data_IF_083655061426
#
_entry.id   IF_083655061426
#
_cell.length_a   1.000
_cell.length_b   1.000
_cell.length_c   1.000
_cell.angle_alpha   90.00
_cell.angle_beta   90.00
_cell.angle_gamma   90.00
#
_symmetry.space_group_name_H-M   'P 1'
#
loop_
_entity.id
_entity.type
_entity.pdbx_description
1 polymer ?
#
# COMPACT_ATOMS: atom_id res chain seq x y z
N UNK A 1 16.31 50.80 -22.12
CA UNK A 1 14.97 50.73 -21.25
C UNK A 1 14.58 49.20 -20.62
N UNK A 2 14.34 49.12 -19.66
CA UNK A 2 14.22 47.31 -19.62
C UNK A 2 13.03 46.55 -19.80
N UNK A 3 13.22 45.59 -19.88
CA UNK A 3 12.72 44.38 -19.96
C UNK A 3 11.82 43.87 -18.82
N UNK A 4 10.50 43.64 -18.48
CA UNK A 4 10.22 43.07 -17.14
C UNK A 4 9.62 41.63 -17.46
N UNK A 5 10.89 40.51 -17.18
CA UNK A 5 10.20 39.65 -16.47
C UNK A 5 9.17 39.34 -15.82
N UNK A 6 7.79 38.75 -16.28
CA UNK A 6 7.03 38.48 -15.41
C UNK A 6 7.93 36.85 -14.52
N UNK A 7 7.84 36.89 -13.25
CA UNK A 7 8.26 35.46 -12.57
C UNK A 7 6.67 35.04 -12.05
N UNK A 8 6.72 33.70 -12.29
CA UNK A 8 5.77 32.71 -11.67
C UNK A 8 5.85 32.97 -10.61
N UNK A 9 4.91 33.21 -9.83
CA UNK A 9 5.09 32.98 -7.95
C UNK A 9 4.89 31.77 -7.82
N UNK A 10 5.22 30.10 -7.68
CA UNK A 10 4.62 29.38 -7.10
C UNK A 10 4.76 29.58 -5.93
N UNK A 11 3.65 29.96 -4.84
CA UNK A 11 4.15 29.37 -3.26
C UNK A 11 2.98 29.88 -2.96
N UNK A 12 1.91 28.44 -2.67
CA UNK A 12 0.85 28.41 -1.62
C UNK A 12 0.42 27.03 -1.37
N UNK A 13 2.16 26.83 0.25
CA UNK A 13 1.50 26.06 0.80
C UNK A 13 0.03 25.35 1.03
N UNK A 14 -0.69 24.19 0.84
CA UNK A 14 -1.58 23.76 0.73
C UNK A 14 -1.67 23.53 2.32
N UNK A 15 -1.90 24.32 3.40
CA UNK A 15 -1.97 23.81 4.55
C UNK A 15 -3.40 24.06 4.85
N UNK A 16 -4.58 22.95 4.98
CA UNK A 16 -5.48 23.58 5.83
C UNK A 16 -5.59 24.30 7.12
N UNK A 17 -6.48 25.31 7.12
CA UNK A 17 -6.03 25.73 9.04
C UNK A 17 -6.98 25.00 9.71
N UNK A 18 -6.14 24.20 11.05
CA UNK A 18 -6.34 23.32 12.05
C UNK A 18 -4.75 23.55 12.77
N UNK A 19 -4.52 23.20 13.88
CA UNK A 19 -3.63 23.07 15.27
C UNK A 19 -3.07 21.65 14.40
N UNK A 20 -1.57 22.05 14.34
CA UNK A 20 -0.74 21.50 13.85
C UNK A 20 -1.08 19.63 14.64
N UNK A 21 -1.78 18.75 14.32
CA UNK A 21 -1.72 17.70 15.14
C UNK A 21 -0.30 17.01 15.33
N UNK A 22 -0.01 16.94 16.77
CA UNK A 22 1.04 16.32 16.96
C UNK A 22 1.21 14.94 17.62
N UNK A 23 1.52 14.25 16.35
CA UNK A 23 1.56 12.73 16.49
C UNK A 23 2.86 12.21 16.11
N UNK A 24 3.13 11.29 16.35
CA UNK A 24 4.61 10.10 16.19
C UNK A 24 3.70 9.66 14.78
N UNK A 25 4.43 10.42 13.29
CA UNK A 25 3.81 9.44 12.34
C UNK A 25 4.82 8.73 12.36
N UNK A 26 5.96 8.82 12.22
CA UNK A 26 6.61 7.07 11.87
C UNK A 26 6.02 6.05 12.61
N UNK A 27 5.94 6.44 14.30
CA UNK A 27 4.74 4.65 14.73
C UNK A 27 3.88 4.07 13.96
N UNK A 28 3.13 5.05 12.90
CA UNK A 28 2.38 4.29 12.15
C UNK A 28 3.20 4.23 10.90
N UNK A 29 4.51 4.12 10.57
CA UNK A 29 5.24 3.83 9.54
C UNK A 29 6.18 2.86 9.24
N UNK A 30 5.29 1.88 8.48
CA UNK A 30 5.27 -0.12 8.51
C UNK A 30 6.71 -0.27 7.44
N UNK A 31 7.08 0.99 6.77
CA UNK A 31 7.81 0.20 5.48
C UNK A 31 9.08 1.40 5.95
N UNK A 32 9.99 1.16 5.71
CA UNK A 32 11.31 2.33 5.50
C UNK A 32 12.16 1.96 4.60
N UNK A 33 13.09 3.03 4.00
CA UNK A 33 14.50 2.81 3.03
C UNK A 33 15.66 1.74 2.88
N UNK A 34 15.67 1.07 2.89
CA UNK A 34 17.15 0.25 2.76
C UNK A 34 18.01 0.19 1.44
N UNK A 35 18.96 0.76 1.31
CA UNK A 35 20.14 0.81 0.36
C UNK A 35 20.49 -0.80 0.48
N UNK A 36 20.86 -1.20 -0.98
CA UNK A 36 20.98 -2.87 -1.27
C UNK A 36 22.12 -2.74 -1.42
N UNK A 37 22.83 -3.39 -0.49
CA UNK A 37 24.55 -3.69 -0.81
C UNK A 37 25.34 -4.24 -1.92
N UNK A 38 25.95 -4.23 -2.77
CA UNK A 38 26.40 -4.08 -4.32
C UNK A 38 27.72 -4.99 -4.18
N UNK A 39 28.03 -6.18 -4.56
CA UNK A 39 29.17 -7.09 -4.57
C UNK A 39 29.46 -7.50 -6.04
N UNK A 40 30.54 -6.93 -7.11
CA UNK A 40 31.18 -7.34 -7.53
C UNK A 40 31.49 -8.84 -8.15
N UNK A 41 30.83 -8.83 -9.32
CA UNK A 41 30.48 -10.62 -10.22
C UNK A 41 29.33 -11.13 -9.31
N UNK A 42 28.65 -10.57 -8.65
CA UNK A 42 27.24 -10.69 -8.23
C UNK A 42 26.11 -9.94 -8.23
N UNK A 43 25.04 -10.94 -8.53
CA UNK A 43 23.43 -10.29 -7.99
C UNK A 43 23.38 -10.59 -6.20
N UNK A 44 22.93 -9.41 -5.89
CA UNK A 44 22.44 -8.95 -4.53
C UNK A 44 20.85 -9.48 -4.54
N UNK A 45 20.61 -10.49 -3.64
CA UNK A 45 19.08 -10.90 -3.31
C UNK A 45 18.77 -10.14 -2.31
N UNK A 46 17.91 -9.57 -2.03
CA UNK A 46 17.07 -9.08 -0.65
C UNK A 46 16.21 -9.70 -0.32
N UNK A 47 15.91 -10.88 0.50
CA UNK A 47 14.11 -11.04 1.00
C UNK A 47 14.00 -10.76 2.25
N UNK A 48 12.35 -10.52 2.25
CA UNK A 48 11.80 -10.33 3.91
C UNK A 48 10.92 -11.83 4.19
N UNK A 49 11.08 -12.45 5.00
CA UNK A 49 9.99 -13.51 5.25
C UNK A 49 10.16 -14.70 4.11
N UNK A 50 10.88 -14.71 3.64
CA UNK A 50 11.51 -15.53 2.29
C UNK A 50 10.43 -14.64 0.99
N UNK A 51 10.12 -13.80 0.64
CA UNK A 51 9.89 -12.97 -0.48
C UNK A 51 10.74 -12.02 -0.66
N UNK A 52 11.67 -12.59 -1.87
CA UNK A 52 12.38 -11.71 -3.08
C UNK A 52 11.43 -10.06 -2.75
N UNK A 53 12.30 -9.31 -2.66
CA UNK A 53 12.15 -7.83 -2.32
C UNK A 53 13.30 -7.04 -3.59
N UNK A 54 14.34 -7.50 -3.75
CA UNK A 54 14.93 -6.70 -4.62
C UNK A 54 15.55 -7.79 -5.42
N UNK A 55 15.91 -7.71 -6.56
CA UNK A 55 17.73 -8.26 -7.29
C UNK A 55 18.25 -6.86 -7.62
N UNK A 56 19.47 -6.97 -7.17
CA UNK A 56 20.60 -5.82 -7.86
C UNK A 56 21.95 -5.92 -8.06
N UNK A 57 22.61 -5.18 -9.05
CA UNK A 57 23.80 -5.90 -9.58
C UNK A 57 24.37 -4.56 -9.52
N UNK A 58 23.81 -2.96 -9.30
CA UNK A 58 24.52 -2.08 -9.30
C UNK A 58 23.46 -1.25 -8.51
N UNK A 59 24.03 -0.20 -7.65
CA UNK A 59 23.03 0.33 -6.30
C UNK A 59 21.80 0.50 -6.90
N UNK A 60 21.40 0.58 -5.83
CA UNK A 60 19.52 1.20 -5.59
C UNK A 60 18.85 1.12 -4.09
N UNK A 61 18.21 1.69 -3.69
CA UNK A 61 17.30 1.80 -2.57
C UNK A 61 16.52 2.01 -2.86
N UNK A 62 15.27 0.86 -1.95
CA UNK A 62 14.46 0.33 -1.84
C UNK A 62 13.37 0.64 -0.70
N UNK A 63 12.33 0.39 -0.41
CA UNK A 63 11.11 0.01 0.26
C UNK A 63 11.28 -1.10 0.96
N UNK A 64 11.41 -1.52 2.35
CA UNK A 64 11.12 -2.50 2.97
C UNK A 64 10.21 -2.32 4.16
N UNK A 65 10.09 -3.55 4.72
CA UNK A 65 9.27 -3.81 5.57
C UNK A 65 10.18 -2.90 7.17
N UNK A 66 9.13 -2.44 7.76
CA UNK A 66 9.91 -2.17 9.21
C UNK A 66 9.96 -2.99 9.99
N UNK A 67 10.77 -3.39 10.55
CA UNK A 67 11.20 -4.76 11.16
C UNK A 67 11.56 -3.79 12.73
N UNK A 68 11.40 -4.40 14.23
CA UNK A 68 11.65 -4.49 15.05
C UNK A 68 13.34 -4.73 14.98
N UNK A 69 14.13 -3.83 15.64
CA UNK A 69 15.66 -3.95 15.57
C UNK A 69 15.83 -5.57 16.39
N UNK A 70 15.34 -6.24 16.81
CA UNK A 70 15.71 -7.53 18.54
C UNK A 70 16.12 -8.50 17.58
N UNK A 71 15.81 -8.97 15.71
CA UNK A 71 15.91 -10.11 15.31
C UNK A 71 16.62 -9.27 13.56
N UNK A 72 18.08 -9.25 13.78
CA UNK A 72 18.95 -9.26 12.58
C UNK A 72 19.02 -9.88 11.80
N UNK A 73 18.45 -11.21 12.09
CA UNK A 73 18.82 -12.39 11.23
C UNK A 73 17.70 -13.40 10.77
N UNK A 74 16.25 -13.37 11.07
CA UNK A 74 15.08 -13.58 10.77
C UNK A 74 14.27 -12.82 9.37
N UNK A 75 14.47 -11.73 9.91
CA UNK A 75 13.27 -10.87 9.54
C UNK A 75 13.83 -10.53 7.42
N UNK A 76 14.82 -9.48 7.70
CA UNK A 76 15.22 -9.17 6.01
C UNK A 76 16.57 -9.63 5.95
N UNK A 77 17.08 -11.12 5.13
CA UNK A 77 17.77 -11.17 4.85
C UNK A 77 18.59 -10.57 3.50
N UNK A 78 19.85 -10.51 3.42
CA UNK A 78 20.60 -9.82 2.13
C UNK A 78 21.88 -10.79 1.01
N UNK A 79 21.33 -12.41 0.24
CA UNK A 79 22.30 -12.90 -0.21
C UNK A 79 23.53 -12.67 -1.59
N UNK A 80 24.36 -12.97 -1.49
CA UNK A 80 25.43 -12.26 -2.80
C UNK A 80 25.32 -13.41 -3.83
N UNK A 81 24.51 -13.51 -4.75
CA UNK A 81 24.74 -14.80 -5.82
C UNK A 81 25.83 -14.32 -6.65
N UNK A 82 26.83 -15.68 -7.12
CA UNK A 82 27.61 -15.34 -8.70
C UNK A 82 26.68 -15.20 -9.44
N UNK A 83 27.16 -14.08 -10.63
CA UNK A 83 26.25 -13.79 -11.87
C UNK A 83 25.95 -14.62 -12.57
N UNK A 84 26.63 -16.03 -13.00
CA UNK A 84 26.86 -17.06 -13.87
C UNK A 84 25.82 -18.27 -12.79
N UNK A 85 25.53 -18.05 -11.52
CA UNK A 85 24.59 -18.89 -10.84
C UNK A 85 23.22 -18.39 -10.96
N UNK A 86 22.95 -16.81 -11.44
CA UNK A 86 21.43 -16.29 -11.72
C UNK A 86 21.17 -15.66 -13.12
N UNK A 87 21.55 -16.65 -14.43
CA UNK A 87 21.05 -16.42 -15.62
C UNK A 87 20.28 -15.48 -16.16
N UNK A 88 18.89 -15.48 -14.96
CA UNK A 88 17.92 -15.04 -15.54
C UNK A 88 17.50 -13.23 -15.30
N UNK A 89 18.67 -12.55 -15.04
CA UNK A 89 18.80 -11.39 -14.06
C UNK A 89 18.80 -10.56 -15.15
N UNK A 90 17.48 -10.15 -15.37
CA UNK A 90 17.44 -8.92 -16.62
C UNK A 90 17.49 -7.66 -16.01
N UNK A 91 18.01 -7.02 -14.69
CA UNK A 91 18.64 -5.70 -14.48
C UNK A 91 17.84 -5.40 -13.17
N UNK A 92 18.19 -4.75 -12.34
CA UNK A 92 18.00 -4.18 -11.36
C UNK A 92 16.30 -3.97 -11.42
N UNK A 93 15.79 -4.60 -10.16
CA UNK A 93 14.28 -5.05 -9.62
C UNK A 93 14.05 -4.76 -8.26
N UNK A 94 12.83 -4.03 -7.93
CA UNK A 94 12.08 -4.17 -6.38
C UNK A 94 10.95 -4.65 -6.61
N UNK A 95 10.38 -5.32 -5.70
CA UNK A 95 8.69 -5.38 -5.18
C UNK A 95 8.45 -5.18 -3.56
N UNK A 96 7.46 -4.35 -3.50
CA UNK A 96 6.76 -4.62 -1.94
C UNK A 96 4.97 -4.51 -2.20
N UNK A 97 4.41 -5.07 -1.42
CA UNK A 97 3.33 -5.28 -1.49
C UNK A 97 2.97 -5.01 0.33
N UNK A 98 1.60 -4.45 0.24
CA UNK A 98 0.65 -3.50 1.07
C UNK A 98 -0.54 -3.94 1.05
N UNK A 99 -1.22 -3.88 2.30
CA UNK A 99 -2.60 -3.81 2.54
C UNK A 99 -2.77 -1.91 3.02
N UNK A 100 -3.68 -1.19 2.51
CA UNK A 100 -4.44 -0.33 3.22
C UNK A 100 -5.70 -0.22 3.59
N UNK A 101 -6.11 -0.06 4.79
CA UNK A 101 -7.40 -0.27 5.16
C UNK A 101 -7.82 1.36 5.67
N UNK A 102 -9.28 1.72 5.42
CA UNK A 102 -10.01 2.43 5.78
C UNK A 102 -10.99 2.95 6.82
N UNK A 103 -11.22 3.81 7.32
CA UNK A 103 -12.40 4.37 7.73
C UNK A 103 -13.06 5.55 6.85
N UNK A 104 -14.49 5.22 6.36
CA UNK A 104 -15.08 6.40 5.76
C UNK A 104 -15.66 7.58 6.52
N UNK A 105 -14.88 7.97 7.80
CA UNK A 105 -15.77 9.14 7.98
C UNK A 105 -14.86 9.30 9.16
N UNK A 106 -14.64 10.80 9.35
CA UNK A 106 -14.43 11.20 10.81
C UNK A 106 -14.54 10.78 12.55
N UNK A 107 -15.69 10.05 12.50
CA UNK A 107 -16.29 9.50 13.45
C UNK A 107 -15.85 8.10 12.97
N UNK A 108 -14.82 7.65 12.76
CA UNK A 108 -14.99 6.05 12.81
C UNK A 108 -15.45 4.83 13.84
N UNK A 109 -15.65 3.66 13.37
CA UNK A 109 -16.36 2.66 14.03
C UNK A 109 -14.97 1.85 14.33
N UNK A 110 -13.48 2.13 13.97
CA UNK A 110 -12.34 1.43 14.19
C UNK A 110 -12.73 -0.40 13.53
N UNK A 111 -13.45 -0.36 12.58
CA UNK A 111 -13.18 -1.62 12.09
C UNK A 111 -12.13 -1.62 10.96
N UNK A 112 -11.54 -0.38 10.28
CA UNK A 112 -10.81 -0.10 9.07
C UNK A 112 -11.77 -0.99 7.47
N UNK A 113 -12.36 -1.47 7.74
CA UNK A 113 -13.13 -1.83 6.51
C UNK A 113 -13.41 -1.33 5.44
N UNK A 114 -14.09 -0.12 5.72
CA UNK A 114 -14.76 0.50 4.78
C UNK A 114 -14.36 0.52 3.33
N UNK A 115 -12.86 0.64 3.24
CA UNK A 115 -12.49 0.49 1.87
C UNK A 115 -11.17 -0.96 2.24
N UNK A 116 -10.88 -1.91 1.75
CA UNK A 116 -9.81 -2.69 2.11
C UNK A 116 -8.93 -2.61 0.51
N UNK A 117 -8.10 -2.25 0.35
CA UNK A 117 -6.72 -2.91 -0.98
C UNK A 117 -5.94 -3.36 -0.98
N UNK A 118 -5.34 -4.01 -1.17
CA UNK A 118 -4.30 -4.52 -1.62
C UNK A 118 -3.20 -4.19 -2.63
N UNK A 119 -1.91 -4.11 -2.82
CA UNK A 119 -1.11 -3.13 -3.34
C UNK A 119 -0.05 -3.62 -3.86
N UNK A 120 0.29 -4.24 -5.34
CA UNK A 120 1.91 -4.34 -5.59
C UNK A 120 2.60 -2.98 -5.96
N UNK A 121 3.44 -2.70 -5.54
CA UNK A 121 4.84 -1.78 -6.19
C UNK A 121 5.62 -2.49 -6.78
N UNK A 122 6.21 -2.25 -8.12
CA UNK A 122 7.50 -2.67 -8.48
C UNK A 122 8.03 -1.87 -8.81
N UNK A 123 9.71 -1.88 -8.90
CA UNK A 123 10.94 -1.09 -9.48
C UNK A 123 11.15 -1.56 -10.84
N UNK A 124 10.95 -1.50 -12.30
CA UNK A 124 12.29 -2.28 -12.71
C UNK A 124 12.99 -1.53 -14.15
N UNK A 125 14.10 -1.53 -13.72
CA UNK A 125 15.14 -0.21 -14.20
C UNK A 125 14.77 1.06 -13.89
N UNK A 126 14.10 1.94 -15.06
CA UNK A 126 14.02 3.21 -14.39
C UNK A 126 12.74 3.54 -14.18
N UNK A 127 11.77 2.49 -14.17
CA UNK A 127 10.32 2.33 -14.19
C UNK A 127 9.56 1.64 -12.58
N UNK A 128 8.91 2.79 -11.92
CA UNK A 128 7.97 2.53 -11.10
C UNK A 128 6.38 2.54 -10.92
N UNK A 129 5.96 1.53 -10.61
CA UNK A 129 4.86 1.30 -10.69
C UNK A 129 4.14 0.37 -9.60
N UNK A 130 2.43 0.61 -9.42
CA UNK A 130 1.87 0.08 -8.67
C UNK A 130 0.63 -0.75 -9.50
N UNK A 131 0.07 -1.61 -8.60
CA UNK A 131 -1.40 -2.19 -9.12
C UNK A 131 -1.97 -2.09 -8.01
N UNK A 132 -3.74 -1.98 -7.99
CA UNK A 132 -4.34 -2.00 -6.78
C UNK A 132 -5.47 -3.07 -7.49
N UNK A 133 -5.54 -4.20 -6.18
CA UNK A 133 -6.39 -5.02 -6.00
C UNK A 133 -7.50 -4.80 -4.98
N UNK A 134 -8.89 -4.89 -4.84
CA UNK A 134 -10.07 -4.42 -4.72
C UNK A 134 -9.59 -6.00 -3.00
N UNK A 135 -10.32 -6.02 -2.04
CA UNK A 135 -10.76 -6.63 -1.28
C UNK A 135 -11.36 -6.69 -0.36
N UNK A 136 -11.80 -5.43 0.52
CA UNK A 136 -13.20 -5.37 0.89
C UNK A 136 -13.90 -3.65 0.20
N UNK A 137 -15.42 -3.72 0.74
CA UNK A 137 -15.91 -2.17 0.53
C UNK A 137 -17.40 -2.50 1.95
N UNK A 138 -16.64 -1.83 2.80
CA UNK A 138 -17.65 -2.32 4.12
C UNK A 138 -19.08 -1.22 3.46
N UNK A 139 -18.31 0.12 3.81
CA UNK A 139 -18.78 1.29 3.55
C UNK A 139 -20.21 1.47 2.63
N UNK A 140 -21.09 2.01 2.56
CA UNK A 140 -22.86 1.95 1.82
C UNK A 140 -22.38 3.57 0.93
N UNK A 141 -21.39 4.32 1.62
CA UNK A 141 -21.54 5.32 1.03
C UNK A 141 -20.61 5.62 -0.39
N UNK A 142 -20.71 6.71 -1.39
CA UNK A 142 -19.69 6.78 -2.79
C UNK A 142 -18.25 7.00 -2.36
N UNK A 143 -17.46 6.05 -2.72
CA UNK A 143 -16.44 6.45 -2.05
C UNK A 143 -15.45 6.49 -3.65
N UNK A 144 -14.70 7.28 -3.68
CA UNK A 144 -13.43 7.06 -4.46
C UNK A 144 -11.80 6.82 -3.69
N UNK A 145 -11.25 6.27 -4.81
CA UNK A 145 -9.60 6.00 -4.27
C UNK A 145 -8.68 7.22 -5.05
N UNK A 146 -7.90 7.92 -4.26
CA UNK A 146 -6.95 8.60 -4.56
C UNK A 146 -5.43 8.31 -4.14
N UNK A 147 -3.97 8.80 -4.72
CA UNK A 147 -3.02 8.80 -4.01
C UNK A 147 -2.71 10.05 -4.38
N UNK A 148 -1.13 10.22 -3.58
CA UNK A 148 -0.23 11.09 -3.79
C UNK A 148 1.25 10.35 -4.01
N UNK A 149 1.45 10.45 -5.39
CA UNK A 149 2.99 9.61 -5.70
C UNK A 149 4.20 10.88 -5.27
N UNK A 150 5.66 10.71 -4.91
CA UNK A 150 6.49 11.42 -4.34
C UNK A 150 7.76 10.63 -4.65
N UNK A 151 8.81 11.61 -5.16
CA UNK A 151 10.25 10.85 -5.41
C UNK A 151 10.97 11.99 -4.39
N UNK A 152 11.36 11.03 -3.23
CA UNK A 152 11.67 11.88 -1.82
C UNK A 152 10.82 12.86 -1.80
N UNK A 153 11.13 13.89 -1.51
CA UNK A 153 10.42 15.22 -1.09
C UNK A 153 9.81 15.44 -1.82
N UNK A 154 9.90 15.28 -3.16
CA UNK A 154 8.98 16.10 -4.18
C UNK A 154 7.74 15.60 -4.84
N UNK A 155 6.83 15.78 -4.84
CA UNK A 155 5.04 15.29 -5.66
C UNK A 155 5.53 15.68 -6.99
N UNK A 156 5.08 14.30 -7.25
CA UNK A 156 4.51 13.64 -8.76
C UNK A 156 3.65 13.86 -8.86
N UNK A 157 3.03 13.52 -8.42
CA UNK A 157 1.59 12.73 -8.63
C UNK A 157 0.27 13.47 -7.59
N UNK A 158 -1.02 14.11 -7.36
CA UNK A 158 -2.13 13.74 -6.73
C UNK A 158 -3.38 13.76 -7.44
N UNK A 159 -4.23 12.85 -7.33
CA UNK A 159 -5.57 12.66 -8.19
C UNK A 159 -5.63 11.13 -8.01
N UNK A 160 -7.50 10.97 -8.01
CA UNK A 160 -8.10 10.05 -8.21
C UNK A 160 -7.82 9.11 -8.98
N UNK A 161 -7.36 8.03 -8.53
CA UNK A 161 -6.95 7.03 -9.52
C UNK A 161 -8.69 6.28 -9.83
N UNK A 162 -9.57 6.21 -9.27
CA UNK A 162 -10.77 6.41 -9.79
C UNK A 162 -11.37 7.01 -10.92
N UNK A 163 -11.86 6.63 -12.14
CA UNK A 163 -12.28 7.51 -13.39
C UNK A 163 -13.35 8.39 -12.57
N UNK A 164 -13.29 9.75 -13.68
CA UNK A 164 -14.37 10.64 -13.37
C UNK A 164 -15.66 10.01 -13.09
N UNK A 165 -17.08 10.36 -12.59
CA UNK A 165 -18.00 9.53 -12.39
C UNK A 165 -18.34 8.62 -11.77
N UNK A 166 -17.12 7.41 -12.04
CA UNK A 166 -17.31 6.25 -10.86
C UNK A 166 -16.92 6.44 -9.17
N UNK A 167 -17.45 5.56 -9.10
CA UNK A 167 -16.87 5.06 -7.58
C UNK A 167 -16.21 4.20 -7.21
N UNK A 168 -15.45 3.52 -5.82
CA UNK A 168 -14.75 2.19 -6.07
C UNK A 168 -15.84 1.28 -5.97
N UNK A 169 -17.27 1.20 -5.73
CA UNK A 169 -18.09 0.20 -6.06
C UNK A 169 -18.46 0.00 -7.49
N UNK A 170 -18.58 0.98 -8.22
CA UNK A 170 -18.77 0.47 -9.69
C UNK A 170 -17.47 -0.02 -10.09
N UNK A 171 -16.44 0.54 -9.52
CA UNK A 171 -15.03 0.53 -10.23
C UNK A 171 -14.93 -1.24 -10.22
N UNK A 172 -14.69 -1.48 -9.00
CA UNK A 172 -14.05 -2.30 -8.31
C UNK A 172 -15.14 -3.71 -8.45
N UNK A 173 -15.99 -3.30 -7.73
CA UNK A 173 -17.49 -4.23 -7.46
C UNK A 173 -18.95 -4.58 -8.29
N UNK A 174 -18.11 -3.78 -9.43
CA UNK A 174 -19.41 -4.06 -10.27
C UNK A 174 -20.65 -3.47 -9.83
N UNK A 175 -20.83 -2.48 -9.28
CA UNK A 175 -22.09 -2.36 -8.77
C UNK A 175 -22.70 -2.79 -7.95
N UNK A 176 -22.26 -3.63 -7.28
CA UNK A 176 -23.22 -4.80 -6.26
C UNK A 176 -23.35 -3.58 -4.54
N UNK A 177 -24.94 -3.98 -4.34
CA UNK A 177 -25.23 -3.48 -3.13
C UNK A 177 -24.80 -3.79 -2.28
N UNK A 178 -24.78 -3.54 -0.68
CA UNK A 178 -24.37 -3.69 0.68
C UNK A 178 -23.56 -3.82 0.65
N UNK A 179 -22.95 -4.02 1.93
CA UNK A 179 -21.64 -4.50 2.98
C UNK A 179 -20.98 -5.38 1.94
N UNK A 180 -20.12 -4.84 0.72
CA UNK A 180 -19.22 -6.57 0.31
C UNK A 180 -17.91 -7.08 1.02
N UNK A 181 -18.13 -6.84 2.23
CA UNK A 181 -17.10 -7.16 3.08
C UNK A 181 -17.52 -8.45 3.77
N UNK A 182 -18.95 -8.66 4.25
CA UNK A 182 -19.45 -9.26 4.89
C UNK A 182 -20.25 -10.86 4.07
N UNK A 183 -19.98 -11.22 2.49
CA UNK A 183 -20.33 -12.31 2.11
C UNK A 183 -19.91 -13.77 2.56
N UNK A 184 -19.75 -14.64 2.93
CA UNK A 184 -19.68 -16.12 3.27
C UNK A 184 -19.77 -16.37 1.62
N UNK A 185 -18.97 -16.30 0.74
CA UNK A 185 -18.75 -16.93 -0.55
C UNK A 185 -19.57 -16.55 -1.66
N UNK A 186 -20.61 -15.62 -1.13
CA UNK A 186 -21.49 -15.48 -1.93
C UNK A 186 -21.71 -14.87 -3.39
N UNK A 187 -20.88 -16.15 -4.49
CA UNK A 187 -21.12 -15.25 -5.90
C UNK A 187 -20.73 -13.77 -6.96
N UNK A 188 -19.91 -13.34 -5.93
CA UNK A 188 -18.83 -12.29 -6.46
C UNK A 188 -17.53 -13.26 -7.41
N UNK A 189 -17.58 -13.81 -8.73
CA UNK A 189 -16.81 -14.28 -8.82
C UNK A 189 -16.43 -12.99 -10.42
N UNK A 190 -15.73 -11.90 -9.87
CA UNK A 190 -15.35 -11.05 -10.10
C UNK A 190 -13.66 -11.41 -10.73
N UNK A 191 -13.90 -12.39 -11.56
CA UNK A 191 -12.74 -13.27 -12.33
C UNK A 191 -11.45 -12.33 -13.00
N UNK A 192 -10.88 -10.98 -12.36
CA UNK A 192 -10.20 -10.57 -12.62
C UNK A 192 -9.75 -9.45 -11.46
N UNK A 193 -7.85 -9.14 -11.35
CA UNK A 193 -7.71 -8.10 -11.36
C UNK A 193 -6.91 -7.90 -10.05
N UNK A 194 -5.52 -8.56 -10.33
CA UNK A 194 -4.11 -7.23 -9.87
C UNK A 194 -4.47 -6.52 -11.39
N UNK A 195 -4.67 -5.54 -10.52
CA UNK A 195 -4.39 -4.50 -11.93
C UNK A 195 -5.81 -3.61 -12.58
N UNK A 196 -7.19 -3.72 -11.72
CA UNK A 196 -8.27 -2.59 -11.86
C UNK A 196 -7.81 -1.42 -11.82
N UNK A 197 -6.64 -1.29 -11.25
CA UNK A 197 -6.07 0.26 -11.61
C UNK A 197 -4.63 0.01 -11.94
N UNK A 198 -3.94 0.27 -12.66
CA UNK A 198 -2.66 -0.09 -12.41
C UNK A 198 -1.64 1.42 -13.72
N UNK A 199 -0.89 2.05 -12.76
CA UNK A 199 -0.19 3.30 -13.14
C UNK A 199 1.45 3.13 -12.64
N UNK A 200 2.39 3.58 -14.00
CA UNK A 200 3.93 3.54 -13.82
C UNK A 200 4.38 5.10 -14.09
N UNK A 201 5.60 5.43 -13.57
CA UNK A 201 5.92 6.36 -14.52
C UNK A 201 7.61 6.04 -14.45
N UNK A 202 8.20 7.30 -15.39
CA UNK A 202 9.92 6.89 -15.52
C UNK A 202 9.98 7.78 -14.90
N UNK A 203 11.08 7.08 -14.11
CA UNK A 203 11.96 7.93 -12.53
C UNK A 203 12.87 8.47 -13.22
N UNK A 204 13.56 7.85 -14.94
CA UNK A 204 14.65 8.88 -15.43
C UNK A 204 14.03 10.38 -15.69
N UNK A 205 12.86 10.41 -15.64
CA UNK A 205 12.04 11.43 -16.29
C UNK A 205 11.83 12.37 -15.22
N UNK A 206 11.65 12.20 -13.65
CA UNK A 206 11.39 13.02 -12.78
C UNK A 206 12.90 13.59 -12.04
N UNK A 207 12.95 14.82 -11.86
CA UNK A 207 14.00 15.14 -11.10
C UNK A 207 13.60 15.07 -9.40
N UNK A 208 14.79 15.16 -8.80
CA UNK A 208 15.10 14.87 -7.88
C UNK A 208 15.55 13.91 -6.86
N UNK A 209 16.04 13.31 -5.69
CA UNK A 209 16.75 12.24 -5.28
C UNK A 209 15.82 11.57 -4.48
N UNK A 210 15.83 10.47 -4.01
CA UNK A 210 15.74 9.19 -3.38
C UNK A 210 14.21 8.23 -4.03
N UNK A 211 14.01 7.44 -3.07
CA UNK A 211 12.99 6.35 -3.53
C UNK A 211 11.24 7.00 -3.88
N UNK A 212 10.84 6.38 -4.73
CA UNK A 212 9.47 6.37 -5.00
C UNK A 212 8.48 6.10 -4.03
N UNK A 213 7.65 7.05 -3.34
CA UNK A 213 6.72 6.54 -2.44
C UNK A 213 5.13 7.27 -2.90
N UNK A 214 4.31 5.84 -2.39
CA UNK A 214 2.47 6.29 -2.58
C UNK A 214 2.02 6.44 -1.13
N UNK A 215 1.07 7.78 -1.15
CA UNK A 215 0.25 7.93 -0.06
C UNK A 215 -0.90 7.67 -0.46
N UNK A 216 -1.53 6.70 0.36
CA UNK A 216 -3.55 6.81 -0.32
C UNK A 216 -4.13 7.62 0.55
N UNK A 217 -5.22 7.99 -0.07
CA UNK A 217 -6.50 8.17 -0.13
C UNK A 217 -7.89 8.36 -0.31
N UNK A 218 -9.11 8.42 0.35
CA UNK A 218 -10.64 7.96 -0.41
C UNK A 218 -10.88 9.49 0.06
N UNK A 219 -11.59 9.68 -1.30
CA UNK A 219 -12.45 10.91 -1.29
C UNK A 219 -14.25 10.77 -1.01
N UNK A 220 -14.66 10.75 0.05
CA UNK A 220 -15.89 10.33 0.61
C UNK A 220 -16.70 11.97 0.79
N UNK A 221 -18.00 11.60 0.91
CA UNK A 221 -19.00 12.94 1.67
C UNK A 221 -18.57 13.94 0.70
N UNK A 222 -19.13 13.71 -0.69
CA UNK A 222 -18.58 14.80 -1.65
C UNK A 222 -17.53 15.92 -1.27
N UNK A 223 -16.03 15.33 -1.37
CA UNK A 223 -14.96 15.92 -1.73
C UNK A 223 -14.01 16.14 -0.05
N UNK A 224 -14.29 15.25 1.11
CA UNK A 224 -13.92 14.77 2.38
C UNK A 224 -12.94 14.14 2.04
N UNK A 225 -11.82 14.97 1.99
CA UNK A 225 -10.05 13.48 1.61
C UNK A 225 -10.08 13.09 3.16
N UNK A 226 -10.20 11.68 3.26
CA UNK A 226 -9.23 10.88 4.36
C UNK A 226 -8.38 10.01 3.73
N UNK A 227 -6.75 10.55 4.19
CA UNK A 227 -5.87 9.75 4.27
C UNK A 227 -5.59 8.25 4.83
N UNK A 228 -4.64 7.48 4.46
CA UNK A 228 -4.52 6.14 5.05
C UNK A 228 -3.45 6.89 6.09
N UNK A 229 -2.07 7.44 5.37
CA UNK A 229 -1.05 8.04 6.59
C UNK A 229 -0.28 8.87 5.41
N UNK A 230 -0.18 10.10 5.29
CA UNK A 230 0.63 11.10 4.75
C UNK A 230 0.90 12.16 6.53
N UNK A 231 2.61 12.46 6.08
CA UNK A 231 3.12 13.62 6.08
C UNK A 231 2.91 14.68 5.91
N UNK A 232 2.38 15.33 4.63
CA UNK A 232 1.88 16.86 4.12
C UNK A 232 0.48 16.74 4.59
N UNK A 233 -0.55 15.86 4.88
CA UNK A 233 -2.06 15.67 5.15
C UNK A 233 -2.29 15.27 6.57
N UNK A 234 -1.32 15.39 7.71
CA UNK A 234 -2.26 15.34 8.78
C UNK A 234 -3.27 15.32 9.65
N UNK A 235 -3.38 16.66 9.63
CA UNK A 235 -5.13 16.63 9.90
C UNK A 235 -6.25 16.08 9.29
N UNK A 236 -5.93 15.33 8.02
CA UNK A 236 -6.96 14.58 7.32
C UNK A 236 -6.17 13.15 7.15
N UNK A 237 -5.66 12.60 7.89
CA UNK A 237 -4.99 11.35 8.29
C UNK A 237 -4.98 10.84 9.83
N UNK A 238 -5.41 11.94 11.11
CA UNK A 238 -5.71 11.61 12.07
C UNK A 238 -7.39 11.95 12.60
N UNK A 239 -8.19 11.34 13.52
CA UNK A 239 -8.80 11.89 13.98
C UNK A 239 -8.34 12.77 15.42
N UNK A 240 -9.30 13.33 16.19
CA UNK A 240 -9.26 14.15 17.43
C UNK A 240 -8.50 13.51 18.34
N UNK A 241 -8.46 12.37 18.40
CA UNK A 241 -8.52 11.13 19.21
C UNK A 241 -6.55 10.62 19.32
N UNK A 242 -6.18 11.11 17.94
CA UNK A 242 -4.73 11.09 17.57
C UNK A 242 -5.14 9.57 16.57
N UNK A 243 -5.92 9.02 16.63
CA UNK A 243 -6.04 7.21 15.55
C UNK A 243 -6.04 7.83 13.89
N UNK A 244 -5.35 7.28 13.25
CA UNK A 244 -5.46 7.16 11.78
C UNK A 244 -6.77 6.88 11.16
N UNK A 245 -7.37 7.58 10.43
CA UNK A 245 -8.24 7.12 9.40
C UNK A 245 -7.88 6.15 8.26
N UNK A 246 -7.10 5.76 8.25
CA UNK A 246 -6.50 4.33 7.37
C UNK A 246 -5.14 3.96 8.16
N UNK A 247 -5.21 1.99 7.75
CA UNK A 247 -3.84 1.46 8.29
C UNK A 247 -2.90 1.03 6.65
N UNK A 248 -1.76 1.32 6.96
CA UNK A 248 -0.89 0.94 5.89
C UNK A 248 0.07 -0.15 6.24
N UNK A 249 -0.22 -1.58 5.87
CA UNK A 249 0.21 -2.73 6.58
C UNK A 249 1.31 -3.58 5.84
N UNK A 250 2.30 -3.76 6.18
CA UNK A 250 3.51 -4.47 5.19
C UNK A 250 3.61 -5.58 6.35
N UNK A 251 4.19 -6.85 5.78
CA UNK A 251 4.91 -7.79 6.39
C UNK A 251 3.97 -8.46 7.66
N UNK A 252 2.80 -8.69 6.84
CA UNK A 252 1.88 -9.77 7.91
C UNK A 252 2.63 -11.37 7.52
N UNK A 253 3.33 -11.87 6.66
CA UNK A 253 4.10 -12.49 6.71
C UNK A 253 2.83 -13.61 5.54
N UNK A 254 2.32 -13.28 5.41
CA UNK A 254 1.13 -14.14 4.83
C UNK A 254 0.80 -14.16 2.87
N UNK A 255 1.04 -15.62 2.82
CA UNK A 255 0.89 -15.57 1.45
C UNK A 255 -0.54 -16.05 0.94
N UNK A 256 -0.96 -15.50 -0.61
CA UNK A 256 -2.35 -16.35 -0.81
C UNK A 256 -1.91 -16.76 -2.66
N UNK A 257 -1.86 -17.96 -2.31
CA UNK A 257 -2.23 -18.57 -3.03
C UNK A 257 -3.70 -19.52 -4.22
N UNK A 258 -3.79 -18.78 -5.36
CA UNK A 258 -5.20 -19.40 -5.77
C UNK A 258 -5.91 -20.82 -5.38
N UNK A 259 -7.10 -20.75 -5.22
CA UNK A 259 -7.28 -22.21 -4.81
C UNK A 259 -7.59 -23.53 -6.00
N UNK A 260 -7.29 -22.95 -7.29
CA UNK A 260 -6.68 -23.69 -8.36
C UNK A 260 -5.37 -24.72 -8.26
N UNK A 261 -4.24 -24.11 -7.48
CA UNK A 261 -3.00 -24.49 -6.36
C UNK A 261 -2.19 -24.38 -7.39
N UNK A 262 -2.03 -22.96 -8.58
CA UNK A 262 -1.50 -22.70 -9.39
C UNK A 262 -0.05 -21.52 -9.10
N UNK A 263 -0.91 -20.58 -8.32
CA UNK A 263 -0.57 -19.35 -8.86
C UNK A 263 -0.16 -17.98 -7.34
N UNK A 264 0.81 -18.11 -7.12
CA UNK A 264 0.96 -17.17 -5.68
C UNK A 264 0.65 -15.50 -6.17
N UNK A 265 -0.74 -15.40 -5.53
CA UNK A 265 -1.33 -13.96 -5.64
C UNK A 265 -0.67 -12.67 -4.88
N UNK A 266 0.28 -13.03 -4.15
CA UNK A 266 0.81 -11.83 -3.31
C UNK A 266 1.04 -12.42 -2.15
N UNK A 267 1.52 -11.23 -1.33
CA UNK A 267 1.91 -11.70 0.01
C UNK A 267 1.50 -10.31 0.78
N UNK A 268 1.56 -10.57 2.06
CA UNK A 268 1.45 -9.44 3.31
C UNK A 268 -0.45 -9.80 3.38
N UNK A 269 -1.22 -10.81 2.69
CA UNK A 269 -2.84 -10.30 2.81
C UNK A 269 -2.88 -10.04 4.72
N UNK A 270 -4.00 -9.50 4.59
CA UNK A 270 -4.77 -9.14 5.66
C UNK A 270 -6.24 -9.78 5.81
N UNK A 271 -6.54 -10.12 6.86
CA UNK A 271 -8.10 -10.71 7.11
C UNK A 271 -8.41 -9.22 7.72
N UNK A 272 -9.93 -8.61 7.53
CA UNK A 272 -9.41 -7.64 7.86
C UNK A 272 -10.95 -8.03 8.99
N UNK A 273 -11.28 -7.11 9.90
CA UNK A 273 -12.64 -7.23 11.31
C UNK A 273 -13.88 -6.63 10.17
N UNK A 274 -15.07 -7.55 10.17
CA UNK A 274 -16.06 -7.71 10.07
C UNK A 274 -16.31 -6.30 10.26
N UNK A 275 -18.21 -5.85 9.19
CA UNK A 275 -18.53 -4.68 9.12
C UNK A 275 -18.96 -4.59 11.14
N UNK A 276 -18.45 -3.08 11.57
CA UNK A 276 -19.17 -2.57 12.43
C UNK A 276 -18.25 -3.47 13.82
N UNK A 277 -17.60 -4.31 13.44
CA UNK A 277 -16.59 -5.12 14.66
C UNK A 277 -15.23 -4.10 14.74
N UNK A 278 -15.54 -3.91 15.57
CA UNK A 278 -14.28 -2.77 16.01
C UNK A 278 -12.75 -3.97 16.37
N UNK A 279 -11.63 -3.23 15.74
CA UNK A 279 -10.53 -3.47 15.20
C UNK A 279 -9.67 -4.47 16.48
N UNK A 280 -10.05 -4.04 17.73
CA UNK A 280 -9.65 -4.24 18.92
C UNK A 280 -10.38 -5.81 19.56
N UNK A 281 -11.16 -5.55 18.77
CA UNK A 281 -12.20 -6.99 19.11
C UNK A 281 -11.47 -8.75 18.48
N UNK A 282 -10.77 -8.15 17.44
CA UNK A 282 -10.19 -9.45 16.80
C UNK A 282 -8.68 -9.18 16.60
N UNK A 283 -8.06 -8.14 16.95
CA UNK A 283 -6.61 -8.11 16.42
C UNK A 283 -6.27 -7.07 17.68
N UNK A 284 -5.93 -7.40 19.42
CA UNK A 284 -5.96 -6.54 20.45
C UNK A 284 -4.51 -6.13 20.29
N UNK A 285 -3.51 -6.75 19.55
CA UNK A 285 -2.39 -6.55 19.67
C UNK A 285 -1.98 -5.42 18.54
N UNK A 286 -2.72 -5.22 17.40
CA UNK A 286 -3.08 -3.99 17.00
C UNK A 286 -3.37 -3.05 17.29
N UNK A 287 -4.54 -3.12 18.05
CA UNK A 287 -5.62 -2.11 19.06
C UNK A 287 -4.35 -1.47 20.08
N UNK A 288 -3.14 -2.19 20.58
CA UNK A 288 -2.11 -1.94 21.61
C UNK A 288 -1.12 -1.00 20.81
N UNK A 289 -0.91 -1.37 18.89
CA UNK A 289 -0.33 -0.41 18.36
C UNK A 289 -0.77 0.98 18.28
N UNK A 290 -2.44 0.62 17.84
CA UNK A 290 -2.66 2.28 17.46
C UNK A 290 -2.40 2.96 18.80
N UNK A 291 -2.95 2.28 19.67
CA UNK A 291 -3.53 3.16 20.95
C UNK A 291 -1.93 3.44 22.55
N UNK A 292 -0.83 3.10 21.24
CA UNK A 292 0.41 3.39 22.37
C UNK A 292 1.76 3.31 21.84
N UNK A 293 2.98 3.71 22.55
CA UNK A 293 3.61 3.49 22.01
C UNK A 293 4.74 2.21 21.58
N UNK A 294 3.78 1.12 21.69
CA UNK A 294 4.13 -0.08 21.19
C UNK A 294 4.28 -0.26 19.87
N UNK A 295 5.23 -1.01 19.86
CA UNK A 295 6.29 -1.55 18.60
C UNK A 295 6.05 -2.86 17.91
N UNK A 296 5.60 -3.30 17.01
CA UNK A 296 5.53 -5.17 16.88
C UNK A 296 5.74 -5.02 15.44
N UNK A 297 6.24 -6.56 15.03
CA UNK A 297 6.41 -7.18 13.53
C UNK A 297 5.33 -7.74 12.98
N UNK A 298 4.26 -6.80 12.53
CA UNK A 298 3.11 -7.59 11.84
C UNK A 298 3.14 -9.00 11.88
N UNK A 299 4.03 -9.99 11.24
CA UNK A 299 4.37 -11.15 11.10
C UNK A 299 4.30 -11.90 12.43
N UNK A 300 4.54 -10.95 13.52
CA UNK A 300 4.49 -11.68 14.81
C UNK A 300 3.00 -11.61 15.30
N UNK A 301 2.49 -10.95 15.53
CA UNK A 301 0.80 -10.71 15.72
C UNK A 301 -0.08 -10.97 14.52
N UNK A 302 0.11 -11.67 13.86
CA UNK A 302 -1.17 -11.90 12.94
C UNK A 302 -0.83 -13.15 11.84
N UNK A 303 -1.53 -14.17 11.83
CA UNK A 303 -1.52 -15.21 11.58
C UNK A 303 -2.50 -15.84 10.38
N UNK A 304 -2.69 -15.62 8.96
CA UNK A 304 -3.66 -15.63 8.00
C UNK A 304 -3.54 -16.73 7.53
N UNK A 305 -3.14 -17.77 8.52
CA UNK A 305 -4.01 -19.21 8.43
C UNK A 305 -5.54 -19.73 9.39
N UNK A 306 -4.76 -18.94 10.41
CA UNK A 306 -6.05 -18.86 11.77
C UNK A 306 -6.98 -17.81 11.78
N UNK A 307 -8.08 -17.35 11.04
CA UNK A 307 -8.88 -16.35 10.81
C UNK A 307 -9.38 -16.25 11.85
N UNK A 308 -9.61 -14.79 12.29
CA UNK A 308 -9.89 -14.71 14.14
C UNK A 308 -11.53 -14.61 13.89
N UNK A 309 -11.78 -15.24 15.01
CA UNK A 309 -13.49 -14.59 15.55
C UNK A 309 -14.10 -13.23 14.28
N UNK A 310 -15.18 -12.97 14.26
CA UNK A 310 -15.01 -12.05 13.43
C UNK A 310 -14.45 -10.94 12.71
N UNK A 311 -13.72 -11.84 11.71
CA UNK A 311 -12.76 -11.23 10.87
C UNK A 311 -13.50 -12.08 9.47
N UNK A 312 -12.97 -11.50 8.11
CA UNK A 312 -13.32 -12.26 6.98
C UNK A 312 -11.78 -12.38 6.78
N UNK A 313 -11.85 -13.60 5.78
CA UNK A 313 -10.54 -14.19 4.94
C UNK A 313 -10.27 -13.49 4.36
N UNK A 314 -9.87 -12.23 4.10
CA UNK A 314 -9.68 -11.72 2.76
C UNK A 314 -9.14 -12.05 1.36
N UNK A 315 -8.55 -13.40 1.37
CA UNK A 315 -8.00 -14.36 0.44
C UNK A 315 -9.41 -15.16 -0.26
N UNK A 316 -10.73 -15.37 0.31
CA UNK A 316 -11.53 -16.64 0.25
C UNK A 316 -12.55 -15.60 -0.13
N UNK A 317 -12.81 -14.72 -0.09
CA UNK A 317 -14.14 -13.72 -0.75
C UNK A 317 -13.89 -14.05 -2.21
N UNK A 318 -13.26 -14.47 -3.20
CA UNK A 318 -13.12 -15.03 -4.45
C UNK A 318 -13.38 -13.45 -5.28
N UNK A 319 -13.34 -12.63 -4.34
CA UNK A 319 -13.12 -11.17 -5.11
C UNK A 319 -12.11 -10.92 -5.92
N UNK A 320 -11.27 -11.27 -6.46
CA UNK A 320 -10.04 -11.57 -7.56
C UNK A 320 -9.59 -12.55 -7.94
N UNK A 321 -8.88 -12.75 -9.00
CA UNK A 321 -7.96 -13.71 -9.80
C UNK A 321 -6.49 -13.01 -10.04
N UNK A 322 -6.07 -13.13 -9.49
CA UNK A 322 -4.48 -13.24 -9.56
C UNK A 322 -3.99 -13.23 -10.51
N UNK A 323 -3.46 -12.72 -11.69
CA UNK A 323 -2.42 -13.08 -12.97
C UNK A 323 -1.02 -12.17 -12.36
N UNK A 324 0.01 -13.09 -12.92
CA UNK A 324 1.05 -12.02 -12.34
C UNK A 324 1.06 -10.20 -13.44
N UNK A 325 1.07 -9.29 -12.87
CA UNK A 325 0.91 -7.90 -14.14
C UNK A 325 2.65 -7.44 -13.41
N UNK A 326 3.20 -6.92 -14.89
CA UNK A 326 4.13 -6.28 -14.94
C UNK A 326 3.86 -4.85 -14.49
N UNK A 327 3.29 -4.68 -13.27
CA UNK A 327 3.12 -2.87 -13.24
C UNK A 327 3.70 -2.43 -13.99
N UNK A 328 5.09 -2.51 -14.19
CA UNK A 328 6.21 -1.78 -15.17
C UNK A 328 5.77 -1.75 -17.14
N UNK A 329 4.73 -2.30 -17.19
CA UNK A 329 4.45 -2.39 -18.39
C UNK A 329 4.56 -0.97 -19.02
N UNK A 330 5.25 -0.35 -20.33
CA UNK A 330 4.45 0.35 -21.09
C UNK A 330 3.46 0.91 -21.38
N UNK A 331 2.79 0.34 -21.42
CA UNK A 331 1.25 0.73 -21.16
C UNK A 331 0.29 1.43 -20.17
N UNK A 332 0.65 1.00 -19.11
CA UNK A 332 0.38 1.59 -18.18
C UNK A 332 0.84 2.91 -17.38
N UNK A 333 1.71 3.54 -18.44
CA UNK A 333 2.46 4.83 -18.69
C UNK A 333 1.63 5.78 -18.01
N UNK A 334 1.77 6.87 -16.80
CA UNK A 334 1.04 7.95 -16.49
C UNK A 334 2.27 8.70 -17.64
N UNK A 335 1.45 9.59 -18.46
CA UNK A 335 1.73 10.51 -19.84
C UNK A 335 2.22 12.26 -18.88
#
# INVERSE_FOLDING_TARGET
>A
MLAFLAVSCIEKNDVRPGSPLDVDIDHYQTARTYDVPVKEGCITVVKAYGVTLAEAESPMTIWVPRMTLTRSDEGLTTTFVPRDEYPNFAGNKSQLFQVVCFEDSRRGDYDYNDLVIHVLYQTRQNIFGFGVQPVALGSTKSIKLGCVVYKGGKRVFKGLITPDGADCRSQYFKSMEGTLNTYDKANIKVGEYLGSTIRNWDVSKIEGDGVMRVEWYIEVDNGVELYALSTAYLNDSFDKDKLPYGLVITTTGTEYVDEKGGYLCGFDWFNYPRESVHIKEVYPEMWNWLTTDNSYNFADIYDGRNVPANACPAADLGLFEARTIDVTNRKYRAD
#
